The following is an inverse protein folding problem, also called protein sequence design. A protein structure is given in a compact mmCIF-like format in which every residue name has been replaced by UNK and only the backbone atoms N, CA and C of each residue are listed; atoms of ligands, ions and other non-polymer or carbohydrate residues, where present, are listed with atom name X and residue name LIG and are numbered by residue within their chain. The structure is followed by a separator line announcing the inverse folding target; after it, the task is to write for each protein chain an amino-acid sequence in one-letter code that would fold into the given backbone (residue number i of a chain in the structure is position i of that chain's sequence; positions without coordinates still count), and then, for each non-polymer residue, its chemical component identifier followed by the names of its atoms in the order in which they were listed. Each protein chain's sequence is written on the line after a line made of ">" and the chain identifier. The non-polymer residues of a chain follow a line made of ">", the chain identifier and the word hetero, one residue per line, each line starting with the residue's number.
data_IF_117782584039
#
_entry.id   IF_117782584039
#
_cell.length_a   1.000
_cell.length_b   1.000
_cell.length_c   1.000
_cell.angle_alpha   90.00
_cell.angle_beta   90.00
_cell.angle_gamma   90.00
#
_symmetry.space_group_name_H-M   'P 1'
#
loop_
_entity.id
_entity.type
_entity.pdbx_description
1 polymer ?
#
# COMPACT_ATOMS: atom_id res chain seq x y z
N UNK A 1 -21.28 -18.39 -44.30
CA UNK A 1 -20.92 -17.36 -43.37
C UNK A 1 -21.89 -16.31 -42.87
N UNK A 2 -22.56 -16.45 -41.47
CA UNK A 2 -23.38 -15.49 -41.09
C UNK A 2 -23.48 -14.34 -40.91
N UNK A 3 -23.91 -13.68 -41.65
CA UNK A 3 -23.54 -12.23 -41.66
C UNK A 3 -23.76 -11.50 -40.42
N UNK A 4 -23.29 -10.87 -39.86
CA UNK A 4 -23.48 -10.14 -38.75
C UNK A 4 -24.32 -9.43 -38.25
N UNK A 5 -25.39 -9.30 -37.88
CA UNK A 5 -26.33 -7.89 -37.90
C UNK A 5 -25.38 -6.79 -37.36
N UNK A 6 -25.69 -5.76 -38.38
CA UNK A 6 -24.97 -4.17 -37.85
C UNK A 6 -24.87 -4.26 -35.87
N UNK A 7 -26.10 -3.60 -35.44
CA UNK A 7 -26.27 -3.60 -33.95
C UNK A 7 -25.35 -4.58 -33.56
N UNK A 8 -24.69 -5.64 -33.85
CA UNK A 8 -24.49 -6.86 -32.84
C UNK A 8 -22.44 -6.57 -32.95
N UNK A 9 -22.23 -6.03 -34.26
CA UNK A 9 -20.92 -5.27 -34.67
C UNK A 9 -20.89 -4.00 -33.64
N UNK A 10 -21.95 -3.13 -34.09
CA UNK A 10 -21.41 -2.05 -32.78
C UNK A 10 -21.74 -2.24 -31.11
N UNK A 11 -22.36 -3.22 -30.76
CA UNK A 11 -21.76 -3.40 -29.45
C UNK A 11 -21.01 -4.53 -28.92
N UNK A 12 -20.04 -5.44 -30.00
CA UNK A 12 -18.85 -5.36 -30.02
C UNK A 12 -17.68 -4.95 -29.72
N UNK A 13 -17.99 -3.55 -31.06
CA UNK A 13 -17.26 -2.75 -30.51
C UNK A 13 -17.09 -1.78 -29.31
N UNK A 14 -18.33 -1.51 -28.76
CA UNK A 14 -18.40 -0.56 -27.60
C UNK A 14 -17.94 -1.50 -26.53
N UNK A 15 -17.59 -2.86 -26.32
CA UNK A 15 -17.74 -3.79 -25.31
C UNK A 15 -16.17 -3.61 -25.35
N UNK A 16 -15.61 -3.92 -26.60
CA UNK A 16 -13.72 -3.67 -26.82
C UNK A 16 -13.06 -2.24 -26.49
N UNK A 17 -14.01 -1.03 -27.07
CA UNK A 17 -13.78 -0.12 -26.57
C UNK A 17 -13.56 0.23 -24.87
N UNK A 18 -14.94 -0.07 -24.29
CA UNK A 18 -14.73 -0.20 -22.61
C UNK A 18 -13.82 -0.71 -22.02
N UNK A 19 -13.44 -2.33 -22.23
CA UNK A 19 -12.17 -2.56 -22.14
C UNK A 19 -11.17 -1.87 -22.03
N UNK A 20 -10.75 -1.49 -23.56
CA UNK A 20 -9.35 -0.53 -23.52
C UNK A 20 -9.43 0.28 -22.20
N UNK A 21 -10.60 1.36 -21.94
CA UNK A 21 -10.28 2.43 -21.06
C UNK A 21 -10.23 1.50 -19.61
N UNK A 22 -10.67 0.39 -19.25
CA UNK A 22 -10.55 -0.26 -18.16
C UNK A 22 -8.99 -0.88 -17.98
N UNK A 23 -8.74 -0.97 -18.82
CA UNK A 23 -7.03 -1.63 -18.97
C UNK A 23 -5.90 -0.73 -18.93
N UNK A 24 -6.40 0.32 -19.75
CA UNK A 24 -4.89 1.18 -20.35
C UNK A 24 -4.72 2.19 -18.55
N UNK A 25 -3.48 1.79 -18.37
CA UNK A 25 -2.56 2.55 -17.18
C UNK A 25 -2.48 3.61 -17.56
N UNK A 26 -2.47 4.90 -16.57
CA UNK A 26 -2.02 6.27 -16.06
C UNK A 26 -0.24 6.40 -15.25
N UNK A 27 0.23 6.35 -16.00
CA UNK A 27 1.78 6.52 -15.29
C UNK A 27 1.73 7.67 -14.69
N UNK A 28 2.05 7.65 -13.48
CA UNK A 28 2.60 8.51 -12.42
C UNK A 28 4.25 8.66 -11.84
N UNK A 29 5.25 9.39 -11.91
CA UNK A 29 6.09 9.19 -11.09
C UNK A 29 6.66 10.43 -10.07
N UNK A 30 7.06 9.83 -8.94
CA UNK A 30 7.09 10.79 -7.80
C UNK A 30 8.58 10.84 -7.41
N UNK A 31 8.43 12.15 -6.70
CA UNK A 31 9.63 12.98 -6.19
C UNK A 31 10.51 12.72 -5.27
N UNK A 32 10.20 10.82 -4.70
CA UNK A 32 10.66 10.26 -3.66
C UNK A 32 12.01 9.66 -4.00
N UNK A 33 12.78 10.13 -5.36
CA UNK A 33 13.83 9.14 -5.82
C UNK A 33 13.35 8.27 -6.82
N UNK A 34 12.23 8.08 -7.72
CA UNK A 34 11.45 7.85 -8.69
C UNK A 34 10.99 7.12 -8.58
N UNK A 35 9.86 6.42 -7.85
CA UNK A 35 8.61 5.47 -7.53
C UNK A 35 7.52 5.97 -8.87
N UNK A 36 7.17 4.61 -9.42
CA UNK A 36 6.58 4.92 -10.76
C UNK A 36 5.13 4.30 -10.28
N UNK A 37 4.06 4.77 -10.40
CA UNK A 37 2.56 3.95 -10.47
C UNK A 37 2.64 4.09 -11.32
N UNK A 38 1.86 3.36 -12.15
CA UNK A 38 0.79 2.42 -13.44
C UNK A 38 -0.53 2.33 -12.76
N UNK A 39 -1.71 3.54 -13.20
CA UNK A 39 -3.07 3.32 -12.12
C UNK A 39 -3.82 2.95 -13.95
N UNK A 40 -4.66 1.89 -13.43
CA UNK A 40 -5.72 1.69 -14.34
C UNK A 40 -6.92 1.09 -13.37
N UNK A 41 -8.39 1.06 -14.45
CA UNK A 41 -9.43 1.15 -13.37
C UNK A 41 -9.52 -0.57 -13.07
N UNK A 42 -8.75 -1.11 -13.10
CA UNK A 42 -8.63 -2.64 -12.71
C UNK A 42 -7.70 -3.07 -12.34
N UNK A 43 -6.37 -2.11 -12.19
CA UNK A 43 -5.32 -2.90 -11.46
C UNK A 43 -4.99 -1.23 -11.41
N UNK A 44 -3.34 -1.37 -10.11
CA UNK A 44 -2.12 -0.44 -9.90
C UNK A 44 -1.03 -1.39 -10.07
N UNK A 45 -0.13 -1.32 -10.50
CA UNK A 45 1.06 -1.11 -10.74
C UNK A 45 1.90 -0.20 -9.87
N UNK A 46 2.95 -0.35 -8.78
CA UNK A 46 3.70 0.45 -7.97
C UNK A 46 5.02 -0.53 -8.32
N UNK A 47 5.93 0.53 -9.07
CA UNK A 47 7.39 0.29 -8.35
C UNK A 47 8.37 1.03 -7.77
N UNK A 48 8.48 0.90 -6.71
CA UNK A 48 8.83 1.43 -5.40
C UNK A 48 10.82 1.84 -6.13
N UNK A 49 11.24 2.88 -5.85
CA UNK A 49 12.27 3.26 -5.84
C UNK A 49 12.27 4.60 -4.91
N UNK A 50 12.41 4.42 -3.32
CA UNK A 50 12.24 5.85 -2.38
C UNK A 50 14.09 5.73 -2.35
N UNK A 51 13.81 6.81 -1.70
CA UNK A 51 15.80 7.31 -1.22
C UNK A 51 15.35 7.09 0.06
N UNK A 52 16.60 5.97 0.69
CA UNK A 52 16.24 5.77 1.61
C UNK A 52 18.51 5.33 2.57
N UNK A 53 18.63 6.52 2.86
CA UNK A 53 19.75 6.61 3.61
C UNK A 53 20.10 5.15 4.73
N UNK A 54 19.79 4.74 5.35
CA UNK A 54 19.57 3.27 5.87
C UNK A 54 19.73 2.19 5.29
N UNK A 55 19.46 1.70 3.98
CA UNK A 55 19.05 0.84 3.24
C UNK A 55 20.78 0.60 2.36
N UNK A 56 21.03 -0.28 2.57
CA UNK A 56 22.64 -0.34 1.76
C UNK A 56 22.29 -0.54 0.01
N UNK A 57 23.14 0.64 -0.67
CA UNK A 57 22.83 1.33 -1.93
C UNK A 57 21.79 2.44 -1.79
N UNK A 58 21.23 2.97 -0.34
CA UNK A 58 20.22 3.87 -0.85
C UNK A 58 18.96 4.47 -1.16
N UNK A 59 18.60 3.09 -1.10
CA UNK A 59 17.39 2.97 -1.96
C UNK A 59 16.64 2.17 -1.85
N UNK A 60 14.93 1.85 -1.12
CA UNK A 60 13.91 1.09 -0.66
C UNK A 60 13.27 0.60 -1.95
N UNK A 61 13.43 -0.57 -2.61
CA UNK A 61 13.03 -0.95 -3.96
C UNK A 61 11.81 -2.00 -3.72
N UNK A 62 10.93 -2.14 -4.82
CA UNK A 62 10.22 -3.63 -4.98
C UNK A 62 9.22 -3.02 -5.57
N UNK A 63 8.51 -4.04 -6.54
CA UNK A 63 7.53 -4.18 -7.21
C UNK A 63 6.28 -4.67 -7.22
N UNK A 64 5.00 -4.08 -7.28
CA UNK A 64 3.79 -4.68 -6.66
C UNK A 64 2.62 -4.21 -7.78
N UNK A 65 1.73 -5.47 -7.48
CA UNK A 65 0.29 -5.24 -8.34
C UNK A 65 -0.84 -5.38 -7.29
N UNK A 66 -1.51 -4.56 -7.36
CA UNK A 66 -3.12 -4.18 -6.57
C UNK A 66 -4.05 -4.03 -7.26
N UNK A 67 -4.96 -5.50 -7.44
CA UNK A 67 -6.33 -5.30 -8.29
C UNK A 67 -7.89 -4.51 -7.64
N UNK A 68 -8.44 -4.12 -7.95
CA UNK A 68 -10.01 -3.98 -8.12
C UNK A 68 -10.31 -4.97 -6.97
N UNK A 69 -11.05 -4.13 -5.67
CA UNK A 69 -11.25 -2.88 -5.56
C UNK A 69 -10.63 -2.39 -4.91
N UNK A 70 -9.34 -2.88 -4.38
CA UNK A 70 -7.77 -2.44 -3.58
C UNK A 70 -6.82 -1.83 -4.35
N UNK A 71 -7.06 -1.43 -5.53
CA UNK A 71 -6.07 -0.66 -6.51
C UNK A 71 -6.73 1.30 -6.44
N UNK A 72 -7.69 1.31 -5.47
CA UNK A 72 -7.69 2.83 -5.40
C UNK A 72 -7.13 3.55 -4.38
N UNK A 73 -6.24 3.01 -3.15
CA UNK A 73 -5.33 4.04 -2.18
C UNK A 73 -4.75 4.72 -2.62
N UNK A 74 -4.51 5.63 -2.02
CA UNK A 74 -3.06 6.25 -2.27
C UNK A 74 -1.52 5.81 -1.78
N UNK A 75 -0.62 6.03 -2.77
CA UNK A 75 0.80 5.90 -2.57
C UNK A 75 1.40 5.52 -1.21
N UNK A 76 1.18 6.21 -0.33
CA UNK A 76 1.21 5.99 1.12
C UNK A 76 0.76 4.99 1.87
N UNK A 77 -0.83 4.53 1.61
CA UNK A 77 -1.23 3.35 2.15
C UNK A 77 -0.30 2.51 1.86
N UNK A 78 -0.27 1.90 0.22
CA UNK A 78 0.81 1.25 0.11
C UNK A 78 2.10 0.94 0.62
N UNK A 79 3.00 1.90 0.64
CA UNK A 79 3.54 2.45 0.97
C UNK A 79 3.95 1.90 2.67
N UNK A 80 3.25 1.74 3.57
CA UNK A 80 3.25 1.43 5.09
C UNK A 80 3.29 -0.35 5.13
N UNK A 81 2.27 -0.63 4.15
CA UNK A 81 2.07 -2.40 4.34
C UNK A 81 2.62 -2.69 3.94
N UNK A 82 3.88 -2.09 2.75
CA UNK A 82 4.93 -2.86 2.16
C UNK A 82 6.07 -2.94 2.68
N UNK A 83 6.44 -1.39 3.25
CA UNK A 83 7.67 -1.12 3.99
C UNK A 83 7.19 -0.80 5.43
N UNK A 84 6.28 -1.57 6.35
CA UNK A 84 6.47 -1.23 7.42
C UNK A 84 7.98 -0.97 8.62
N UNK A 85 7.26 0.45 8.89
CA UNK A 85 8.03 1.32 9.36
C UNK A 85 8.01 0.53 11.15
N UNK A 86 9.06 -0.35 11.72
CA UNK A 86 9.29 -1.12 12.80
C UNK A 86 9.30 -0.19 13.92
N UNK A 87 8.89 0.85 13.93
CA UNK A 87 9.00 1.59 15.46
C UNK A 87 7.42 1.43 16.37
N UNK A 88 6.68 0.85 15.70
CA UNK A 88 5.35 0.92 16.72
C UNK A 88 5.01 0.01 17.52
N UNK A 89 6.00 -1.06 18.19
CA UNK A 89 5.94 -2.22 19.16
C UNK A 89 6.26 -1.42 20.22
N UNK A 90 6.30 -0.44 20.80
CA UNK A 90 6.50 0.42 22.31
C UNK A 90 6.05 1.41 22.93
N UNK A 91 4.61 1.36 22.38
CA UNK A 91 3.80 2.81 23.19
C UNK A 91 2.35 2.14 23.49
N UNK A 92 1.91 1.30 23.50
CA UNK A 92 0.34 1.03 24.01
C UNK A 92 0.53 -0.23 25.17
N UNK A 93 1.25 0.16 25.92
CA UNK A 93 1.52 -1.05 27.68
C UNK A 93 1.30 0.07 28.43
N UNK A 94 1.40 1.36 28.89
CA UNK A 94 1.40 1.78 29.68
C UNK A 94 -0.10 3.28 30.05
N UNK A 95 -1.09 2.55 30.03
CA UNK A 95 -2.06 3.32 30.18
C UNK A 95 -2.39 2.36 31.71
N UNK A 96 -2.72 2.79 33.10
CA UNK A 96 -3.68 3.09 34.24
C UNK A 96 -3.87 1.40 34.85
N UNK A 97 -2.65 1.72 36.11
CA UNK A 97 -3.31 0.75 37.16
C UNK A 97 -2.78 1.87 38.40
N UNK A 98 -3.59 2.97 39.21
CA UNK A 98 -3.71 3.38 40.30
C UNK A 98 -4.39 2.90 41.54
N UNK A 99 -3.74 2.54 42.46
CA UNK A 99 -4.36 2.66 43.92
C UNK A 99 -5.24 1.48 44.02
N UNK A 100 -4.61 0.14 44.87
CA UNK A 100 -5.34 0.16 46.39
C UNK A 100 -4.35 -1.02 47.04
N UNK A 101 -3.85 -0.09 48.06
CA UNK A 101 -3.85 -0.44 49.87
C UNK A 101 -3.04 -1.54 50.17
N UNK A 102 -1.81 -1.36 50.52
CA UNK A 102 -1.68 -1.89 51.94
C UNK A 102 -0.81 -1.92 52.47
N UNK A 103 -0.38 -1.65 53.70
CA UNK A 103 1.05 -1.50 54.78
C UNK A 103 1.45 -1.98 54.66
N UNK A 104 2.99 -2.18 55.18
CA UNK A 104 3.68 -2.97 56.19
C UNK A 104 5.20 -2.90 55.96
N UNK A 105 6.48 -1.98 56.44
CA UNK A 105 7.61 -3.04 56.97
C UNK A 105 8.24 -2.92 55.48
N UNK A 106 9.28 -2.14 55.80
CA UNK A 106 10.83 -2.12 55.23
C UNK A 106 11.82 -3.33 56.73
N UNK A 107 12.20 -3.71 56.37
CA UNK A 107 14.47 -3.31 56.49
C UNK A 107 15.12 -4.46 55.27
N UNK A 108 15.91 -3.62 54.40
CA UNK A 108 16.88 -3.89 54.18
C UNK A 108 18.17 -4.79 54.79
N UNK A 109 18.48 -6.08 53.59
CA UNK A 109 19.81 -6.56 54.22
C UNK A 109 20.89 -6.74 52.92
N UNK A 110 21.82 -6.11 53.26
CA UNK A 110 22.98 -6.58 52.60
C UNK A 110 23.66 -7.85 52.84
N UNK A 111 24.07 -8.86 52.07
CA UNK A 111 24.68 -9.88 52.30
C UNK A 111 26.10 -10.51 51.19
#
# INVERSE_FOLDING_TARGET
>A
MPKLKKSKIIMILAMAFIMILLLFPIKLTYKDGGTTTYNAVLYKVIVWNILDQNEPGGYRRGSEIHLFPNNFHDLKYYEEITFPNQERDQEDESEHKNNSDEEGSIPFKIA
#
